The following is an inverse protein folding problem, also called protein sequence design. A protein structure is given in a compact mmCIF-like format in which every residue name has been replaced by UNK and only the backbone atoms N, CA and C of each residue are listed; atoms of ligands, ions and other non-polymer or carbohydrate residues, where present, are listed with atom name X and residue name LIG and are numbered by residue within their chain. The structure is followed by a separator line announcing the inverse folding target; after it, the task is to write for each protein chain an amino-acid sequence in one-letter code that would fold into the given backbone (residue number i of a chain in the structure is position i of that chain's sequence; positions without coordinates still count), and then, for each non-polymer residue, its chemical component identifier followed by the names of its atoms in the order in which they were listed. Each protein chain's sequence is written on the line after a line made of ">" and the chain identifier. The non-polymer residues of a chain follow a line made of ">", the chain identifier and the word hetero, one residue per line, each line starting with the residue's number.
data_IF_064834341366
#
_entry.id   IF_064834341366
#
_cell.length_a   1.000
_cell.length_b   1.000
_cell.length_c   1.000
_cell.angle_alpha   90.00
_cell.angle_beta   90.00
_cell.angle_gamma   90.00
#
_symmetry.space_group_name_H-M   'P 1'
#
loop_
_entity.id
_entity.type
_entity.pdbx_description
1 polymer ?
#
# COMPACT_ATOMS: atom_id res chain seq x y z
N UNK A 1 63.98 58.77 -13.17
CA UNK A 1 64.27 57.90 -12.52
C UNK A 1 62.21 57.82 -11.68
N UNK A 2 61.74 56.48 -11.56
CA UNK A 2 61.26 56.11 -10.92
C UNK A 2 59.33 56.81 -10.96
N UNK A 3 58.68 56.21 -11.24
CA UNK A 3 57.25 56.68 -11.25
C UNK A 3 56.58 55.84 -10.23
N UNK A 4 55.28 55.79 -9.74
CA UNK A 4 54.61 55.79 -8.90
C UNK A 4 53.59 54.56 -9.72
N UNK A 5 52.95 53.21 -8.70
CA UNK A 5 52.67 52.15 -9.01
C UNK A 5 51.96 51.92 -7.75
N UNK A 6 50.69 52.11 -7.23
CA UNK A 6 50.08 51.48 -6.57
C UNK A 6 49.44 50.04 -7.18
N UNK A 7 49.72 49.18 -6.45
CA UNK A 7 48.67 47.69 -6.85
C UNK A 7 47.20 47.45 -6.04
N UNK A 8 46.11 47.81 -6.46
CA UNK A 8 45.24 47.28 -5.64
C UNK A 8 44.78 45.99 -5.47
N UNK A 9 44.34 46.00 -4.10
CA UNK A 9 44.40 44.03 -3.48
C UNK A 9 41.98 44.33 -3.27
N UNK A 10 41.82 43.89 -4.58
CA UNK A 10 40.14 43.66 -4.70
C UNK A 10 40.44 42.49 -3.69
N UNK A 11 39.31 42.30 -2.26
CA UNK A 11 38.47 41.27 -1.58
C UNK A 11 37.78 39.92 -2.63
N UNK A 12 38.51 38.43 -2.38
CA UNK A 12 37.60 37.25 -3.16
C UNK A 12 36.54 36.96 -3.00
N UNK A 13 35.84 36.49 -3.88
CA UNK A 13 34.26 36.63 -4.03
C UNK A 13 34.29 34.70 -3.13
N UNK A 14 33.57 34.78 -2.12
CA UNK A 14 33.08 33.86 -1.54
C UNK A 14 32.81 32.29 -2.72
N UNK A 15 32.75 31.45 -2.55
CA UNK A 15 32.88 30.03 -3.50
C UNK A 15 31.29 29.71 -3.60
N UNK A 16 30.86 29.69 -4.87
CA UNK A 16 29.50 29.16 -5.07
C UNK A 16 29.31 27.76 -3.97
N UNK A 17 28.61 27.42 -3.19
CA UNK A 17 28.09 26.19 -2.68
C UNK A 17 27.53 25.62 -3.99
N UNK A 18 27.98 24.04 -4.07
CA UNK A 18 26.99 23.33 -5.09
C UNK A 18 26.05 22.90 -4.44
N UNK A 19 25.38 23.53 -5.16
CA UNK A 19 23.48 22.80 -5.03
C UNK A 19 23.89 21.21 -4.66
N UNK A 20 22.74 20.87 -3.94
CA UNK A 20 23.45 19.12 -3.86
C UNK A 20 22.25 19.24 -5.36
N UNK A 21 23.22 17.74 -6.08
CA UNK A 21 22.16 17.46 -7.19
C UNK A 21 20.91 17.12 -6.13
N UNK A 22 19.72 17.85 -7.03
CA UNK A 22 18.45 17.45 -6.43
C UNK A 22 18.09 15.68 -6.85
N UNK A 23 17.67 15.38 -5.90
CA UNK A 23 17.55 13.64 -5.42
C UNK A 23 16.34 13.55 -6.86
N UNK A 24 17.07 12.65 -7.78
CA UNK A 24 16.23 12.23 -8.62
C UNK A 24 15.87 10.71 -8.25
N UNK A 25 14.50 10.91 -8.10
CA UNK A 25 14.43 10.15 -6.84
C UNK A 25 13.93 9.17 -8.13
N UNK A 26 14.01 7.67 -7.78
CA UNK A 26 13.35 6.60 -9.11
C UNK A 26 12.41 6.46 -8.52
N UNK A 27 11.63 7.17 -9.84
CA UNK A 27 10.00 6.77 -9.81
C UNK A 27 10.17 5.26 -9.76
N UNK A 28 9.38 4.40 -9.76
CA UNK A 28 8.85 2.70 -9.92
C UNK A 28 8.42 2.70 -10.85
N UNK A 29 9.18 1.85 -11.53
CA UNK A 29 8.27 1.08 -13.08
C UNK A 29 7.21 0.86 -13.04
N UNK A 30 6.44 0.61 -14.27
CA UNK A 30 5.02 0.16 -14.04
C UNK A 30 4.45 -1.14 -13.89
N UNK A 31 5.45 -2.27 -13.44
CA UNK A 31 5.62 -3.54 -12.90
C UNK A 31 5.20 -3.35 -11.19
N UNK A 32 6.74 -2.43 -11.13
CA UNK A 32 6.29 -2.53 -9.20
C UNK A 32 4.82 -1.47 -9.12
N UNK A 33 4.67 -0.19 -9.72
CA UNK A 33 3.60 0.32 -9.61
C UNK A 33 2.69 -0.53 -9.33
N UNK A 34 2.06 -1.78 -10.48
CA UNK A 34 1.00 -2.74 -10.39
C UNK A 34 0.87 -3.33 -9.21
N UNK A 35 1.83 -3.27 -8.34
CA UNK A 35 1.89 -4.21 -7.04
C UNK A 35 1.89 -3.06 -5.65
N UNK A 36 2.25 -1.94 -5.76
CA UNK A 36 1.99 -0.73 -4.87
C UNK A 36 0.91 -0.22 -4.92
N UNK A 37 -0.59 -0.98 -4.78
CA UNK A 37 -1.82 -0.50 -4.82
C UNK A 37 -2.34 -1.04 -3.56
N UNK A 38 -3.28 -0.15 -3.17
CA UNK A 38 -3.72 -0.32 -1.88
C UNK A 38 -5.61 -0.55 -2.21
N UNK A 39 -6.18 -1.81 -1.51
CA UNK A 39 -7.26 -2.49 -2.05
C UNK A 39 -8.01 -2.66 -0.91
N UNK A 40 -9.13 -1.40 -1.23
CA UNK A 40 -9.86 -1.13 0.06
C UNK A 40 -11.43 -1.96 0.11
N UNK A 41 -11.64 -3.12 0.96
CA UNK A 41 -12.43 -3.43 0.70
C UNK A 41 -13.50 -2.45 1.70
N UNK A 42 -15.02 -2.43 0.99
CA UNK A 42 -16.24 -1.52 1.58
C UNK A 42 -17.06 -2.67 1.91
N UNK A 43 -16.82 -2.66 3.15
CA UNK A 43 -18.04 -3.49 4.04
C UNK A 43 -19.41 -3.07 4.33
N UNK A 44 -19.93 -3.38 3.34
CA UNK A 44 -21.69 -3.37 3.37
C UNK A 44 -21.88 -4.49 3.90
N UNK A 45 -22.48 -4.26 5.41
CA UNK A 45 -23.14 -5.08 6.22
C UNK A 45 -23.97 -4.76 5.79
N UNK A 46 -24.66 -5.91 5.07
CA UNK A 46 -26.44 -6.26 5.09
C UNK A 46 -26.86 -5.96 6.06
N UNK A 47 -28.18 -5.37 5.75
CA UNK A 47 -29.64 -5.28 6.73
C UNK A 47 -29.66 -6.81 7.23
N UNK A 48 -29.52 -7.12 8.53
CA UNK A 48 -29.67 -8.80 8.79
C UNK A 48 -31.63 -8.91 8.70
N UNK A 49 -32.02 -8.22 8.35
CA UNK A 49 -33.65 -8.51 7.98
C UNK A 49 -33.53 -9.08 6.69
N UNK A 50 -33.10 -9.27 5.67
CA UNK A 50 -33.64 -9.15 4.13
C UNK A 50 -33.40 -10.73 3.45
N UNK A 51 -33.29 -11.49 4.46
CA UNK A 51 -33.61 -13.03 3.85
C UNK A 51 -34.31 -13.97 4.82
N UNK A 52 -34.14 -14.14 6.03
CA UNK A 52 -34.95 -15.04 6.85
C UNK A 52 -36.23 -14.67 6.99
N UNK A 53 -36.53 -13.16 6.94
CA UNK A 53 -37.66 -12.78 7.24
C UNK A 53 -38.80 -12.60 6.04
N UNK A 54 -38.35 -12.20 4.68
CA UNK A 54 -38.84 -12.56 3.56
C UNK A 54 -39.42 -13.91 3.34
N UNK A 55 -38.63 -15.08 3.78
CA UNK A 55 -39.25 -16.23 3.29
C UNK A 55 -40.25 -16.54 3.94
N UNK A 56 -40.89 -15.92 5.61
CA UNK A 56 -41.74 -15.36 6.36
C UNK A 56 -43.34 -14.95 5.87
N UNK A 57 -43.37 -13.88 4.64
CA UNK A 57 -44.29 -13.37 4.33
C UNK A 57 -44.85 -12.44 5.36
N UNK A 58 -43.90 -12.17 6.31
CA UNK A 58 -44.42 -11.09 7.59
C UNK A 58 -43.91 -9.50 7.26
N UNK A 59 -45.12 -8.93 7.13
CA UNK A 59 -45.04 -7.25 7.15
C UNK A 59 -44.00 -7.05 8.30
N UNK A 60 -42.54 -5.91 7.41
CA UNK A 60 -41.51 -5.43 8.19
C UNK A 60 -42.04 -4.00 8.80
N UNK A 61 -42.79 -3.86 10.09
CA UNK A 61 -42.72 -3.21 10.78
C UNK A 61 -41.31 -3.14 11.15
N UNK A 62 -40.85 -1.99 10.72
CA UNK A 62 -39.08 -1.41 10.80
C UNK A 62 -38.88 -2.32 12.13
N UNK A 63 -37.96 -3.48 11.62
CA UNK A 63 -36.92 -3.68 12.99
C UNK A 63 -36.01 -2.92 13.04
N UNK A 64 -35.94 -2.39 14.54
CA UNK A 64 -35.10 -1.57 15.07
C UNK A 64 -34.02 -1.83 14.35
N UNK A 65 -33.32 -0.99 13.94
CA UNK A 65 -31.52 -1.07 13.96
C UNK A 65 -31.05 -1.47 15.22
N UNK A 66 -29.86 -2.35 15.66
CA UNK A 66 -29.47 -2.36 16.50
C UNK A 66 -28.00 -2.77 15.94
N UNK A 67 -26.85 -2.28 16.84
CA UNK A 67 -25.52 -2.42 16.78
C UNK A 67 -25.24 -3.99 17.09
N UNK A 68 -24.21 -4.44 16.15
CA UNK A 68 -23.81 -6.21 16.55
C UNK A 68 -23.13 -5.71 17.97
N UNK A 69 -23.10 -6.89 18.47
CA UNK A 69 -22.10 -7.24 19.78
C UNK A 69 -20.86 -7.14 18.96
N UNK A 70 -19.64 -6.35 19.84
CA UNK A 70 -18.53 -6.03 19.06
C UNK A 70 -17.40 -7.65 18.68
N UNK A 71 -17.56 -8.85 19.11
CA UNK A 71 -17.00 -9.78 18.58
C UNK A 71 -17.87 -10.28 17.25
N UNK A 72 -19.26 -10.66 16.95
CA UNK A 72 -19.88 -10.23 15.92
C UNK A 72 -19.83 -9.12 15.04
N UNK A 73 -19.29 -8.14 15.12
CA UNK A 73 -18.79 -6.81 14.57
C UNK A 73 -17.38 -7.23 13.87
N UNK A 74 -16.57 -8.07 14.40
CA UNK A 74 -15.48 -8.34 14.09
C UNK A 74 -15.14 -9.35 13.35
N UNK A 75 -16.05 -10.14 13.42
CA UNK A 75 -16.13 -11.30 12.49
C UNK A 75 -17.39 -11.24 10.91
N UNK A 76 -18.32 -10.11 11.35
CA UNK A 76 -18.35 -9.79 10.12
C UNK A 76 -17.57 -9.24 9.10
N UNK A 77 -16.91 -8.39 9.81
CA UNK A 77 -15.61 -6.96 8.87
C UNK A 77 -14.93 -7.98 8.61
N UNK A 78 -14.61 -9.08 8.82
CA UNK A 78 -13.36 -10.01 8.62
C UNK A 78 -14.18 -10.49 7.63
N UNK A 79 -15.00 -11.43 7.67
CA UNK A 79 -15.66 -12.33 7.06
C UNK A 79 -14.85 -13.35 6.66
N UNK A 80 -14.26 -13.99 5.36
CA UNK A 80 -13.76 -15.48 5.23
C UNK A 80 -12.27 -15.04 4.99
N UNK A 81 -11.88 -13.54 5.14
CA UNK A 81 -10.54 -13.26 5.15
C UNK A 81 -9.58 -13.51 5.96
N UNK A 82 -9.11 -14.59 6.40
CA UNK A 82 -8.14 -14.73 7.81
C UNK A 82 -6.79 -13.91 8.53
N UNK A 83 -6.41 -12.70 7.71
CA UNK A 83 -5.46 -11.36 7.94
C UNK A 83 -6.43 -10.68 8.60
N UNK A 84 -5.04 -10.05 9.68
CA UNK A 84 -5.37 -8.91 10.86
C UNK A 84 -6.34 -7.87 10.06
N UNK A 85 -7.17 -7.25 10.55
CA UNK A 85 -7.83 -5.81 10.20
C UNK A 85 -7.10 -4.53 9.80
N UNK A 86 -7.11 -3.77 8.94
CA UNK A 86 -6.89 -2.54 9.13
C UNK A 86 -8.17 -1.73 8.37
N UNK A 87 -8.66 -1.14 10.06
CA UNK A 87 -10.03 -0.44 9.55
C UNK A 87 -10.01 0.96 9.45
N UNK A 88 -10.55 1.99 8.53
CA UNK A 88 -10.69 3.02 8.37
C UNK A 88 -12.05 3.59 8.20
N UNK A 89 -12.63 4.47 8.88
CA UNK A 89 -13.88 5.10 9.08
C UNK A 89 -13.56 6.57 7.88
N UNK A 90 -14.72 6.54 7.20
CA UNK A 90 -14.48 8.20 6.75
C UNK A 90 -14.53 9.36 7.83
N UNK A 91 -14.67 10.36 7.35
CA UNK A 91 -14.89 11.32 8.80
C UNK A 91 -15.12 12.55 7.26
N UNK A 92 -16.21 13.13 7.67
CA UNK A 92 -16.48 14.73 6.72
C UNK A 92 -15.95 15.78 7.36
N UNK A 93 -15.15 15.46 8.03
CA UNK A 93 -14.58 16.83 8.17
C UNK A 93 -13.15 16.43 8.45
N UNK A 94 -12.68 15.70 8.25
CA UNK A 94 -10.86 15.42 8.41
C UNK A 94 -10.66 15.80 7.09
N UNK A 95 -9.93 16.73 6.24
CA UNK A 95 -9.10 16.66 5.36
C UNK A 95 -7.60 16.23 5.56
N UNK A 96 -7.84 14.98 5.44
CA UNK A 96 -6.42 14.35 5.24
C UNK A 96 -6.37 12.92 5.77
N UNK A 97 -7.16 12.38 6.37
CA UNK A 97 -7.00 10.90 6.62
C UNK A 97 -6.52 9.79 5.98
N UNK A 98 -7.05 9.92 4.81
CA UNK A 98 -6.84 9.29 3.57
C UNK A 98 -5.30 9.37 3.09
N UNK A 99 -4.75 10.31 3.31
CA UNK A 99 -3.43 11.54 2.67
C UNK A 99 -2.54 10.56 4.05
N UNK A 100 -2.69 10.51 5.66
CA UNK A 100 -2.34 10.43 6.52
C UNK A 100 -1.49 9.04 5.93
N UNK A 101 -2.64 8.00 5.37
CA UNK A 101 -1.92 6.38 4.69
C UNK A 101 -1.64 6.21 3.56
N UNK A 102 -1.88 7.44 2.48
CA UNK A 102 -1.88 7.37 0.83
C UNK A 102 -0.96 8.67 0.53
N UNK A 103 -0.36 9.52 1.64
CA UNK A 103 0.09 10.90 0.97
C UNK A 103 0.98 10.15 -0.35
N UNK A 104 0.88 10.64 -1.83
CA UNK A 104 2.19 10.73 -2.57
C UNK A 104 3.16 11.53 -1.96
N UNK A 105 2.69 12.37 -1.23
CA UNK A 105 4.02 13.27 -0.84
C UNK A 105 5.09 12.23 -0.04
N UNK A 106 4.64 11.75 0.85
CA UNK A 106 5.74 10.62 1.19
C UNK A 106 6.08 9.49 1.22
N UNK A 107 7.32 9.00 0.66
CA UNK A 107 7.51 7.54 0.04
C UNK A 107 6.74 6.26 0.97
N UNK A 108 5.44 6.21 0.89
CA UNK A 108 4.54 5.41 1.29
C UNK A 108 4.53 3.95 1.36
N UNK A 109 5.81 3.92 0.67
CA UNK A 109 5.89 2.08 0.19
C UNK A 109 5.75 1.38 0.84
N UNK A 110 6.30 1.43 2.64
CA UNK A 110 6.52 0.51 3.13
C UNK A 110 4.98 0.32 3.97
N UNK A 111 4.34 1.59 3.98
CA UNK A 111 2.64 1.09 4.49
C UNK A 111 2.37 0.48 3.36
N UNK A 112 2.44 1.10 2.20
CA UNK A 112 1.60 -0.05 1.24
C UNK A 112 1.74 -1.36 1.00
N UNK A 113 3.02 -1.93 1.17
CA UNK A 113 3.73 -3.39 1.67
C UNK A 113 3.29 -3.75 2.77
N UNK A 114 3.19 -3.26 3.88
CA UNK A 114 2.68 -4.05 5.05
C UNK A 114 0.53 -3.98 5.06
N UNK A 115 0.12 -3.01 4.32
CA UNK A 115 -1.04 -3.21 4.38
C UNK A 115 -1.42 -4.21 3.44
N UNK A 116 -0.45 -5.02 2.96
CA UNK A 116 -0.94 -6.49 1.97
C UNK A 116 -1.17 -7.59 2.85
N UNK A 117 -0.32 -7.41 4.07
CA UNK A 117 -0.63 -8.58 5.19
C UNK A 117 -1.99 -8.25 6.21
N UNK A 118 -2.83 -7.11 5.47
CA UNK A 118 -3.75 -6.69 6.24
C UNK A 118 -5.24 -6.89 5.30
N UNK A 119 -6.45 -7.34 5.86
CA UNK A 119 -7.77 -7.19 5.43
C UNK A 119 -7.79 -5.54 5.82
N UNK A 120 -7.95 -4.66 4.41
CA UNK A 120 -7.96 -3.57 4.78
C UNK A 120 -9.55 -2.80 4.41
N UNK A 121 -10.16 -2.31 5.39
CA UNK A 121 -11.71 -2.36 5.32
C UNK A 121 -11.93 -0.85 5.74
N UNK A 122 -12.47 -0.27 4.33
CA UNK A 122 -12.77 1.46 4.63
C UNK A 122 -14.56 1.42 5.18
N UNK A 123 -15.29 1.78 6.19
CA UNK A 123 -16.64 2.45 6.54
C UNK A 123 -16.62 3.32 6.37
N UNK A 124 -18.29 3.65 6.00
CA UNK A 124 -18.72 5.23 5.95
C UNK A 124 -18.99 6.01 7.06
N UNK A 125 -18.79 6.90 6.97
CA UNK A 125 -19.35 7.90 8.06
C UNK A 125 -20.21 7.47 9.28
N UNK A 126 -21.46 6.91 8.75
CA UNK A 126 -22.26 6.76 9.42
C UNK A 126 -22.19 5.64 10.62
N UNK A 127 -20.84 4.52 10.37
CA UNK A 127 -20.47 3.68 11.25
C UNK A 127 -20.98 3.87 12.63
N UNK A 128 -20.55 5.31 13.17
CA UNK A 128 -20.82 5.65 14.60
C UNK A 128 -22.00 6.11 15.18
N UNK A 129 -23.00 5.68 13.87
CA UNK A 129 -24.82 5.76 14.54
C UNK A 129 -24.69 4.94 15.72
N UNK A 130 -25.56 5.14 16.35
CA UNK A 130 -25.96 4.67 17.54
C UNK A 130 -26.38 2.82 17.21
N UNK A 131 -27.70 2.78 16.39
CA UNK A 131 -28.05 1.67 15.28
C UNK A 131 -27.09 0.75 14.59
N UNK A 132 -25.96 1.76 13.99
CA UNK A 132 -25.23 1.05 13.46
C UNK A 132 -24.41 -0.22 13.61
N UNK A 133 -24.66 -1.46 12.68
CA UNK A 133 -24.38 -2.66 13.35
C UNK A 133 -22.94 -2.83 13.76
N UNK A 134 -22.03 -1.99 12.82
CA UNK A 134 -20.75 -2.03 13.38
C UNK A 134 -20.08 -1.05 14.62
N UNK A 135 -21.14 -0.56 14.82
CA UNK A 135 -21.00 0.79 16.01
C UNK A 135 -19.91 0.16 16.91
N UNK A 136 -20.18 -1.37 17.53
CA UNK A 136 -19.24 -1.46 18.53
C UNK A 136 -17.56 -2.07 18.23
N UNK A 137 -17.46 -1.95 16.97
CA UNK A 137 -16.23 -1.35 16.46
C UNK A 137 -15.08 -0.61 16.99
N UNK A 138 -15.64 0.49 17.59
CA UNK A 138 -14.95 1.85 17.67
C UNK A 138 -15.12 2.44 19.04
N UNK A 139 -15.96 1.76 19.79
CA UNK A 139 -15.83 1.89 21.41
C UNK A 139 -16.92 2.99 21.63
N UNK A 140 -17.03 3.60 22.75
CA UNK A 140 -17.52 4.47 23.07
C UNK A 140 -16.95 5.94 23.35
N UNK A 141 -15.78 6.21 24.02
CA UNK A 141 -15.29 7.19 23.92
C UNK A 141 -13.99 7.83 22.79
N UNK A 142 -14.36 8.87 22.49
CA UNK A 142 -12.98 9.18 21.16
C UNK A 142 -12.91 7.98 20.26
N UNK A 143 -13.90 7.66 19.15
CA UNK A 143 -13.40 6.62 18.44
C UNK A 143 -12.47 6.65 17.20
N UNK A 144 -11.66 6.39 17.09
CA UNK A 144 -10.16 6.47 16.53
C UNK A 144 -10.64 6.37 14.76
N UNK A 145 -10.36 7.19 13.67
CA UNK A 145 -10.38 7.11 12.62
C UNK A 145 -9.51 6.28 11.71
N UNK A 146 -8.72 5.85 12.31
CA UNK A 146 -8.25 4.14 11.70
C UNK A 146 -7.45 3.93 12.73
N UNK A 147 -7.97 1.72 12.83
CA UNK A 147 -7.26 1.33 13.56
C UNK A 147 -6.96 -0.27 13.06
N UNK A 148 -6.05 -0.86 13.23
CA UNK A 148 -5.28 -2.03 13.44
C UNK A 148 -6.22 -2.91 14.17
N UNK A 149 -6.25 -4.52 13.87
CA UNK A 149 -6.58 -5.36 15.13
C UNK A 149 -6.63 -6.95 14.78
N UNK A 150 -6.32 -7.55 15.27
CA UNK A 150 -6.27 -9.26 14.91
C UNK A 150 -7.85 -9.56 14.82
N UNK A 151 -7.81 -10.69 13.66
CA UNK A 151 -8.99 -11.10 12.98
C UNK A 151 -10.23 -11.18 14.20
N UNK A 152 -9.97 -11.30 15.26
CA UNK A 152 -11.43 -11.88 16.39
C UNK A 152 -11.27 -10.28 17.02
N UNK A 153 -10.53 -9.13 17.24
CA UNK A 153 -10.38 -8.18 18.04
C UNK A 153 -9.92 -8.02 19.34
N UNK A 154 -9.12 -9.39 19.60
CA UNK A 154 -8.68 -9.47 20.84
C UNK A 154 -7.65 -7.98 21.20
N UNK A 155 -6.96 -8.33 20.38
CA UNK A 155 -5.75 -6.82 20.25
C UNK A 155 -6.51 -5.62 18.92
N UNK A 156 -6.41 -4.59 19.94
CA UNK A 156 -6.95 -3.05 18.75
C UNK A 156 -5.98 -2.42 19.12
N UNK A 157 -5.41 -1.79 17.89
CA UNK A 157 -4.61 -0.42 17.62
C UNK A 157 -4.87 0.45 17.72
N UNK A 158 -5.31 1.68 18.07
CA UNK A 158 -6.01 2.74 17.59
C UNK A 158 -5.51 3.92 17.13
N UNK A 159 -5.58 4.64 16.19
CA UNK A 159 -4.84 5.88 15.70
C UNK A 159 -5.72 6.88 15.60
N UNK A 160 -5.65 7.71 16.35
CA UNK A 160 -5.80 9.26 16.04
C UNK A 160 -5.63 10.25 15.21
N UNK A 161 -4.72 9.98 14.07
CA UNK A 161 -4.76 10.73 12.83
C UNK A 161 -3.58 11.67 12.99
N UNK A 162 -3.02 11.48 14.32
CA UNK A 162 -1.80 12.59 14.62
C UNK A 162 -0.53 11.93 14.84
N UNK A 163 -0.31 10.80 14.50
CA UNK A 163 0.81 9.83 14.74
C UNK A 163 1.68 10.00 13.42
N UNK A 164 2.78 9.98 13.86
CA UNK A 164 4.02 10.01 12.69
C UNK A 164 4.22 8.64 12.07
N UNK A 165 4.52 8.58 10.75
CA UNK A 165 4.69 6.90 10.27
C UNK A 165 5.51 5.97 10.75
N UNK A 166 6.05 6.10 11.78
CA UNK A 166 7.35 5.28 12.32
C UNK A 166 5.95 5.06 13.84
N UNK A 167 5.08 5.39 14.50
CA UNK A 167 4.32 5.05 15.26
C UNK A 167 3.12 4.35 14.32
N UNK A 168 2.69 4.83 13.28
CA UNK A 168 2.00 3.92 12.40
C UNK A 168 2.53 1.97 11.92
N UNK A 169 4.30 2.58 11.62
CA UNK A 169 4.72 1.03 11.32
C UNK A 169 4.87 0.02 12.71
N UNK A 170 5.47 0.82 13.82
CA UNK A 170 4.93 0.12 15.07
C UNK A 170 3.99 -0.61 15.44
N UNK A 171 2.78 0.26 15.26
CA UNK A 171 1.05 -0.50 15.61
C UNK A 171 1.59 -1.64 14.27
N UNK A 172 1.68 -1.39 13.06
CA UNK A 172 1.38 -2.28 12.08
C UNK A 172 2.03 -3.57 12.59
N UNK A 173 3.48 -3.62 12.84
CA UNK A 173 4.16 -4.42 12.89
C UNK A 173 3.65 -5.27 14.48
N UNK A 174 3.35 -4.56 15.52
CA UNK A 174 3.02 -5.06 16.90
C UNK A 174 1.74 -6.23 16.07
N UNK A 175 0.87 -5.95 15.73
CA UNK A 175 -0.51 -6.28 15.12
C UNK A 175 -0.05 -7.81 14.30
N UNK A 176 0.99 -7.43 13.21
CA UNK A 176 1.21 -8.58 12.54
C UNK A 176 2.20 -9.77 13.43
N UNK A 177 2.64 -9.28 14.43
CA UNK A 177 3.87 -9.92 15.36
C UNK A 177 2.72 -10.97 15.90
N UNK A 178 1.76 -10.55 16.62
CA UNK A 178 0.55 -11.56 17.10
C UNK A 178 -0.16 -12.58 15.93
N UNK A 179 -0.25 -12.31 14.73
CA UNK A 179 -1.14 -13.15 13.81
C UNK A 179 0.28 -13.71 12.96
N UNK A 180 1.66 -13.56 12.54
CA UNK A 180 2.05 -14.19 12.07
C UNK A 180 3.37 -14.81 12.57
N UNK A 181 3.95 -15.66 12.18
CA UNK A 181 5.61 -15.98 12.55
C UNK A 181 6.44 -15.89 11.62
N UNK A 182 7.19 -14.42 12.35
CA UNK A 182 8.33 -14.04 11.52
C UNK A 182 8.25 -12.56 11.81
N UNK A 183 8.89 -12.22 11.02
CA UNK A 183 9.25 -10.71 11.06
C UNK A 183 9.02 -9.80 9.64
N UNK A 184 7.48 -8.99 9.45
CA UNK A 184 7.13 -8.36 9.14
C UNK A 184 8.75 -7.78 7.92
N UNK A 185 9.13 -6.57 8.89
CA UNK A 185 10.56 -6.19 8.72
C UNK A 185 11.70 -6.67 7.46
N UNK A 186 11.53 -8.34 8.03
CA UNK A 186 12.51 -8.90 7.17
C UNK A 186 12.06 -9.43 5.48
N UNK A 187 10.25 -9.52 5.35
CA UNK A 187 9.62 -10.29 4.06
C UNK A 187 9.70 -8.29 3.47
N UNK A 188 9.41 -7.29 4.30
CA UNK A 188 9.26 -5.41 3.69
C UNK A 188 10.51 -5.86 3.06
N UNK A 189 11.79 -6.33 3.60
CA UNK A 189 13.25 -5.73 2.76
C UNK A 189 13.23 -6.96 2.03
N UNK A 190 12.88 -7.67 1.84
CA UNK A 190 12.93 -8.57 0.64
C UNK A 190 12.29 -8.51 -0.63
N UNK A 191 10.84 -7.83 0.13
CA UNK A 191 10.00 -7.71 -1.47
C UNK A 191 10.68 -6.29 -1.47
N UNK A 192 10.83 -4.91 -1.15
CA UNK A 192 11.76 -4.30 -1.92
C UNK A 192 13.20 -4.29 -2.80
N UNK A 193 13.83 -5.36 -2.65
CA UNK A 193 14.74 -5.86 -3.49
C UNK A 193 14.48 -6.61 -5.11
N UNK A 194 13.06 -7.03 -4.49
CA UNK A 194 12.20 -7.60 -5.79
C UNK A 194 11.60 -6.87 -6.89
N UNK A 195 11.11 -5.08 -5.89
CA UNK A 195 10.77 -4.42 -6.72
C UNK A 195 11.51 -3.56 -7.20
N UNK A 196 13.09 -3.44 -6.71
CA UNK A 196 13.90 -2.62 -7.20
C UNK A 196 14.69 -3.94 -8.28
N UNK A 197 14.59 -5.00 -8.62
CA UNK A 197 14.70 -6.23 -9.78
C UNK A 197 13.46 -6.06 -10.86
N UNK A 198 12.43 -5.67 -10.68
CA UNK A 198 11.31 -5.31 -11.03
C UNK A 198 11.91 -3.87 -12.24
N UNK A 199 11.84 -2.99 -11.40
CA UNK A 199 12.32 -1.78 -11.92
C UNK A 199 13.70 -1.68 -13.18
N UNK A 200 14.36 -2.61 -12.86
CA UNK A 200 15.57 -2.82 -13.94
C UNK A 200 14.78 -3.91 -15.24
N UNK A 201 14.44 -4.97 -15.12
CA UNK A 201 13.22 -5.33 -16.04
C UNK A 201 12.82 -4.51 -16.91
N UNK A 202 11.92 -4.11 -16.27
CA UNK A 202 10.90 -2.67 -16.61
C UNK A 202 11.78 -1.32 -17.90
N UNK A 203 13.33 -1.29 -17.34
CA UNK A 203 14.14 -0.34 -18.03
C UNK A 203 14.82 -1.28 -19.35
N UNK A 204 15.11 -2.04 -18.90
CA UNK A 204 15.47 -3.42 -19.88
C UNK A 204 14.92 -3.69 -21.03
N UNK A 205 13.32 -3.64 -20.32
CA UNK A 205 12.28 -4.09 -21.69
C UNK A 205 12.27 -2.91 -22.41
N UNK A 206 11.97 -1.84 -21.81
CA UNK A 206 11.62 -0.29 -22.54
C UNK A 206 13.15 -0.27 -23.85
N UNK A 207 14.29 -0.49 -23.32
CA UNK A 207 15.78 0.05 -23.71
C UNK A 207 15.74 -1.83 -25.24
N UNK A 208 15.23 -2.94 -25.27
CA UNK A 208 14.96 -3.79 -25.72
C UNK A 208 13.83 -3.25 -26.86
N UNK A 209 12.62 -2.86 -26.98
CA UNK A 209 12.14 -1.88 -27.63
C UNK A 209 12.29 -1.17 -28.87
N UNK A 210 12.86 -0.04 -27.99
CA UNK A 210 13.28 0.92 -28.49
C UNK A 210 14.36 0.42 -29.80
N UNK A 211 15.20 -0.67 -29.25
CA UNK A 211 16.10 -1.41 -30.17
C UNK A 211 15.58 -1.89 -31.26
N UNK A 212 14.73 -2.38 -31.05
CA UNK A 212 13.97 -3.29 -32.07
C UNK A 212 13.13 -2.62 -32.96
N UNK A 213 12.21 -1.25 -32.50
CA UNK A 213 11.83 -0.74 -33.10
C UNK A 213 13.35 0.69 -34.48
N UNK A 214 14.32 0.49 -34.34
CA UNK A 214 15.43 0.86 -34.81
C UNK A 214 15.73 0.21 -35.63
N UNK A 215 15.70 -1.17 -35.55
CA UNK A 215 16.20 -2.51 -35.99
C UNK A 215 15.26 -1.96 -37.03
N UNK A 216 13.86 -2.33 -36.95
CA UNK A 216 13.07 -2.52 -37.93
C UNK A 216 12.91 -1.42 -38.99
N UNK A 217 13.28 -0.18 -38.58
CA UNK A 217 13.23 0.96 -39.19
C UNK A 217 14.44 0.60 -40.31
N UNK A 218 15.30 0.02 -39.97
CA UNK A 218 16.89 0.48 -40.86
C UNK A 218 16.98 -0.71 -41.56
N UNK A 219 16.93 -2.23 -41.23
CA UNK A 219 16.90 -3.50 -41.75
C UNK A 219 15.55 -4.26 -41.76
N UNK A 220 14.33 -3.54 -41.47
CA UNK A 220 13.17 -4.46 -41.54
C UNK A 220 13.21 -5.77 -40.45
N UNK A 221 12.04 -6.52 -40.50
CA UNK A 221 11.75 -7.41 -39.23
C UNK A 221 12.08 -9.04 -39.45
N UNK A 222 12.88 -9.00 -40.89
CA UNK A 222 13.18 -10.06 -40.84
C UNK A 222 14.45 -10.42 -40.90
N UNK A 223 15.41 -9.36 -40.18
CA UNK A 223 16.69 -9.67 -39.57
C UNK A 223 17.31 -10.27 -38.77
N UNK A 224 18.88 -10.82 -38.77
CA UNK A 224 19.18 -11.78 -37.80
C UNK A 224 18.68 -11.01 -36.48
N UNK A 225 19.31 -9.69 -36.42
CA UNK A 225 19.35 -9.03 -35.11
C UNK A 225 18.21 -8.72 -35.05
N UNK A 226 16.93 -8.52 -35.66
CA UNK A 226 15.74 -8.10 -35.35
C UNK A 226 15.33 -9.93 -34.72
N UNK A 227 15.28 -10.86 -35.01
CA UNK A 227 15.16 -12.18 -34.27
C UNK A 227 15.75 -12.09 -32.79
N UNK A 228 17.26 -12.12 -32.82
CA UNK A 228 17.94 -12.13 -31.38
C UNK A 228 17.41 -11.08 -30.49
N UNK A 229 17.09 -9.93 -30.84
CA UNK A 229 16.35 -8.73 -29.90
C UNK A 229 14.94 -8.66 -29.63
N UNK A 230 14.02 -9.69 -30.19
CA UNK A 230 12.81 -10.05 -29.91
C UNK A 230 13.04 -10.90 -28.70
N UNK A 231 13.73 -12.33 -29.10
CA UNK A 231 13.95 -13.21 -28.14
C UNK A 231 14.40 -12.73 -26.94
N UNK A 232 15.29 -11.94 -26.98
CA UNK A 232 16.00 -11.14 -25.50
C UNK A 232 14.60 -10.71 -24.41
N UNK A 233 13.92 -9.68 -25.32
CA UNK A 233 12.69 -8.76 -25.14
C UNK A 233 12.11 -9.88 -24.43
N UNK A 234 11.18 -11.12 -25.39
CA UNK A 234 10.33 -12.15 -24.78
C UNK A 234 10.93 -12.94 -23.31
N UNK A 235 12.31 -12.94 -23.32
CA UNK A 235 13.23 -13.53 -21.89
C UNK A 235 13.03 -12.75 -21.19
N UNK A 236 13.29 -11.39 -21.28
CA UNK A 236 13.24 -10.30 -20.26
C UNK A 236 11.73 -10.13 -20.01
N UNK A 237 11.03 -10.94 -20.48
CA UNK A 237 9.17 -10.59 -20.17
C UNK A 237 8.93 -11.71 -19.14
N UNK A 238 9.60 -12.55 -19.50
CA UNK A 238 9.36 -14.00 -18.54
C UNK A 238 10.12 -13.76 -17.22
N UNK A 239 11.13 -13.08 -17.31
CA UNK A 239 11.60 -13.18 -16.29
C UNK A 239 11.42 -12.35 -15.32
N UNK A 240 10.53 -10.95 -15.64
CA UNK A 240 10.07 -10.16 -15.02
C UNK A 240 8.73 -10.10 -14.26
N UNK A 241 7.78 -11.73 -15.69
CA UNK A 241 6.77 -12.20 -14.70
C UNK A 241 7.26 -13.08 -13.37
N UNK A 242 8.14 -14.01 -13.88
CA UNK A 242 8.87 -14.51 -12.74
C UNK A 242 9.05 -13.87 -10.93
N UNK A 243 9.55 -12.54 -11.73
CA UNK A 243 10.23 -11.93 -10.05
C UNK A 243 8.39 -11.42 -9.44
N UNK A 244 7.65 -11.36 -10.88
CA UNK A 244 6.17 -10.68 -10.12
C UNK A 244 5.79 -11.59 -9.09
N UNK A 245 5.85 -12.60 -9.22
CA UNK A 245 4.93 -13.79 -8.75
C UNK A 245 5.71 -14.18 -7.05
N UNK A 246 7.22 -14.04 -7.83
CA UNK A 246 7.89 -14.16 -6.43
C UNK A 246 7.33 -12.96 -5.37
N UNK A 247 7.42 -11.78 -5.58
CA UNK A 247 6.73 -10.77 -4.63
C UNK A 247 5.33 -10.87 -4.59
N UNK A 248 4.41 -11.26 -5.21
CA UNK A 248 2.89 -11.60 -4.85
C UNK A 248 2.77 -12.61 -4.07
N UNK A 249 3.23 -13.89 -4.11
CA UNK A 249 3.74 -14.89 -3.23
C UNK A 249 4.69 -14.56 -1.88
N UNK A 250 5.39 -13.99 -1.88
CA UNK A 250 5.87 -12.90 -0.64
C UNK A 250 4.93 -12.21 0.37
N UNK A 251 4.09 -11.43 -0.16
CA UNK A 251 2.82 -10.54 0.13
C UNK A 251 1.50 -10.91 0.00
N UNK A 252 1.28 -12.25 0.20
CA UNK A 252 0.36 -13.09 0.07
C UNK A 252 0.46 -13.74 1.50
N UNK A 253 1.07 -13.06 2.34
CA UNK A 253 1.44 -13.99 3.51
C UNK A 253 1.95 -15.35 3.81
N UNK A 254 2.39 -16.10 5.02
CA UNK A 254 2.30 -17.37 5.20
C UNK A 254 1.10 -17.61 4.77
N UNK A 255 1.01 -18.58 3.73
CA UNK A 255 -0.17 -19.81 3.51
C UNK A 255 -0.52 -20.14 4.31
N UNK A 256 -1.77 -20.49 4.66
CA UNK A 256 -2.18 -21.06 5.80
C UNK A 256 -2.20 -22.34 6.09
N UNK A 257 -0.70 -23.08 6.22
CA UNK A 257 -0.37 -24.14 7.08
C UNK A 257 -0.52 -23.67 8.44
N UNK A 258 -1.21 -22.83 8.82
CA UNK A 258 -1.75 -23.02 10.15
C UNK A 258 -2.44 -24.02 10.32
N UNK A 259 -2.17 -24.97 10.74
CA UNK A 259 -2.27 -26.21 11.81
C UNK A 259 -3.77 -26.31 12.11
N UNK A 260 -4.14 -27.86 12.11
CA UNK A 260 -5.09 -28.91 12.57
C UNK A 260 -5.74 -28.24 14.21
#
# INVERSE_FOLDING_TARGET
>A
MRGQGARGGAPGAPGGAATPAALIKPTRGHSSKGVLSLNWDFAVVGRPETQAQLAQGRSLAKARRVALPRAEAFAAVAGDDPRPLLVMRECGWCEGSDDALLSSRFENEKTILLTQWFHTIKLPNHVLEDDHPLRQLFGDEAPPHLFMATRDGELVVGLDGQQSQSELWDAMDDVLAEVYPGSAKKTVKAAYKLLDQLDRFDEDEERLRERLDSEVEKKGPGSSRFKKLKRQLDETMMDRDRIKDQLLGLLSGPSSELGD
#
